data_IF_581241150480
#
_entry.id   IF_581241150480
#
_cell.length_a   1.000
_cell.length_b   1.000
_cell.length_c   1.000
_cell.angle_alpha   90.00
_cell.angle_beta   90.00
_cell.angle_gamma   90.00
#
_symmetry.space_group_name_H-M   'P 1'
#
loop_
_entity.id
_entity.type
_entity.pdbx_description
1 polymer ?
#
# COMPACT_ATOMS: atom_id res chain seq x y z
N UNK A 1 9.75 -44.09 5.36
CA UNK A 1 9.28 -42.91 6.46
C UNK A 1 9.48 -41.34 6.10
N UNK A 2 10.82 -41.13 5.51
CA UNK A 2 10.99 -39.54 5.40
C UNK A 2 9.85 -38.85 4.04
N UNK A 3 9.00 -39.78 3.36
CA UNK A 3 8.19 -39.57 2.07
C UNK A 3 6.93 -38.73 2.90
N UNK A 4 6.72 -39.63 3.91
CA UNK A 4 5.57 -38.82 4.46
C UNK A 4 5.54 -38.03 5.01
N UNK A 5 6.71 -37.40 5.51
CA UNK A 5 6.73 -36.16 6.31
C UNK A 5 7.29 -35.04 5.28
N UNK A 6 7.77 -35.25 4.46
CA UNK A 6 7.36 -34.35 3.83
C UNK A 6 6.34 -34.21 2.72
N UNK A 7 5.74 -34.89 2.51
CA UNK A 7 4.21 -34.75 1.88
C UNK A 7 3.28 -34.34 3.03
N UNK A 8 3.39 -34.07 4.34
CA UNK A 8 2.48 -33.53 5.32
C UNK A 8 3.05 -32.40 5.28
N UNK A 9 4.49 -31.77 5.57
CA UNK A 9 4.91 -30.26 5.41
C UNK A 9 4.48 -29.69 4.37
N UNK A 10 4.29 -30.56 3.23
CA UNK A 10 4.26 -29.59 1.82
C UNK A 10 2.44 -29.15 1.75
N UNK A 11 1.75 -30.31 2.33
CA UNK A 11 0.44 -30.24 2.36
C UNK A 11 0.03 -28.90 3.42
N UNK A 12 0.63 -28.77 4.33
CA UNK A 12 0.58 -27.81 5.31
C UNK A 12 0.87 -26.26 4.95
N UNK A 13 2.02 -26.37 4.24
CA UNK A 13 2.12 -24.92 3.44
C UNK A 13 0.61 -24.55 2.62
N UNK A 14 0.61 -25.56 1.72
CA UNK A 14 -0.53 -25.26 0.77
C UNK A 14 -1.82 -24.80 1.20
N UNK A 15 -2.06 -25.12 2.52
CA UNK A 15 -3.16 -25.05 3.34
C UNK A 15 -2.91 -23.56 3.91
N UNK A 16 -2.09 -23.21 4.42
CA UNK A 16 -1.76 -22.23 4.91
C UNK A 16 -1.36 -21.07 3.64
N UNK A 17 -1.45 -21.58 2.45
CA UNK A 17 -1.42 -20.24 1.10
C UNK A 17 -3.06 -20.05 0.95
N UNK A 18 -3.62 -21.15 0.48
CA UNK A 18 -5.14 -21.40 0.64
C UNK A 18 -6.01 -20.26 1.81
N UNK A 19 -5.12 -20.43 2.32
CA UNK A 19 -6.20 -19.85 3.92
C UNK A 19 -5.65 -17.85 3.48
N UNK A 20 -4.53 -17.72 3.08
CA UNK A 20 -4.11 -16.17 2.97
C UNK A 20 -4.79 -16.03 1.76
N UNK A 21 -5.10 -16.80 1.05
CA UNK A 21 -5.56 -16.23 -0.45
C UNK A 21 -7.40 -16.11 0.03
N UNK A 22 -7.83 -16.93 0.68
CA UNK A 22 -9.29 -16.55 1.23
C UNK A 22 -9.33 -15.28 1.70
N UNK A 23 -8.44 -15.20 3.16
CA UNK A 23 -8.36 -13.94 3.95
C UNK A 23 -8.41 -12.98 2.65
N UNK A 24 -7.95 -13.16 2.01
CA UNK A 24 -7.69 -11.87 0.91
C UNK A 24 -8.37 -11.40 0.33
N UNK A 25 -9.30 -12.74 -0.34
CA UNK A 25 -10.55 -12.98 -1.26
C UNK A 25 -11.68 -11.67 -0.25
N UNK A 26 -11.53 -11.92 0.91
CA UNK A 26 -12.86 -11.86 2.25
C UNK A 26 -12.31 -10.47 2.66
N UNK A 27 -11.67 -9.87 2.59
CA UNK A 27 -11.16 -8.35 2.32
C UNK A 27 -11.48 -7.82 1.46
N UNK A 28 -11.21 -8.22 -0.13
CA UNK A 28 -11.78 -7.84 -1.11
C UNK A 28 -12.90 -7.51 -1.16
N UNK A 29 -13.67 -8.90 -1.18
CA UNK A 29 -15.49 -8.66 -0.87
C UNK A 29 -16.10 -7.52 -0.28
N UNK A 30 -15.61 -7.45 1.41
CA UNK A 30 -16.18 -6.48 1.59
C UNK A 30 -16.36 -5.05 2.05
N UNK A 31 -14.58 -5.09 1.33
CA UNK A 31 -14.39 -3.61 1.22
C UNK A 31 -14.97 -3.08 -0.05
N UNK A 32 -15.32 -4.13 -1.20
CA UNK A 32 -16.22 -3.62 -2.37
C UNK A 32 -17.66 -3.90 -2.28
N UNK A 33 -18.24 -4.70 -1.50
CA UNK A 33 -19.60 -4.11 -0.76
C UNK A 33 -19.84 -2.98 -0.01
N UNK A 34 -19.08 -2.56 1.05
CA UNK A 34 -19.09 -1.26 1.61
C UNK A 34 -18.88 -0.48 0.43
N UNK A 35 -17.81 -0.10 -0.20
CA UNK A 35 -17.76 1.01 -1.16
C UNK A 35 -18.48 1.04 -1.97
N UNK A 36 -19.05 0.22 -2.43
CA UNK A 36 -20.35 -0.14 -3.53
C UNK A 36 -21.56 0.83 -2.47
N UNK A 37 -22.10 0.11 -2.10
CA UNK A 37 -23.36 0.71 -0.79
C UNK A 37 -23.03 1.84 -0.96
N UNK A 38 -21.68 2.60 -0.10
CA UNK A 38 -21.64 4.12 -0.03
C UNK A 38 -21.82 4.94 -1.64
N UNK A 39 -21.00 4.14 -2.71
CA UNK A 39 -21.00 5.12 -3.77
C UNK A 39 -22.53 5.24 -4.48
N UNK A 40 -23.12 4.05 -4.76
CA UNK A 40 -24.51 4.16 -4.94
C UNK A 40 -25.64 4.89 -4.15
N UNK A 41 -25.88 4.81 -3.54
CA UNK A 41 -26.41 5.92 -2.43
C UNK A 41 -26.36 7.28 -2.31
N UNK A 42 -25.10 7.62 -2.27
CA UNK A 42 -24.35 8.92 -2.81
C UNK A 42 -24.63 9.36 -4.46
N UNK A 43 -24.66 8.43 -5.54
CA UNK A 43 -24.60 8.90 -6.88
C UNK A 43 -26.66 9.01 -6.51
N UNK A 44 -27.44 8.59 -5.81
CA UNK A 44 -29.14 8.33 -6.35
C UNK A 44 -29.42 9.74 -5.46
N UNK A 45 -28.43 9.97 -4.14
CA UNK A 45 -29.21 11.39 -3.17
C UNK A 45 -28.23 12.65 -4.43
N UNK A 46 -27.50 12.50 -4.78
CA UNK A 46 -26.37 13.87 -5.85
C UNK A 46 -27.74 13.49 -6.98
N UNK A 47 -28.47 12.90 -7.59
CA UNK A 47 -29.30 12.98 -8.55
C UNK A 47 -30.28 13.54 -8.25
N UNK A 48 -30.88 12.82 -7.18
CA UNK A 48 -32.37 13.49 -6.31
C UNK A 48 -32.22 14.82 -6.21
N UNK A 49 -30.82 15.35 -5.38
CA UNK A 49 -30.67 16.85 -5.36
C UNK A 49 -30.70 17.73 -6.72
N UNK A 50 -30.31 17.57 -7.48
CA UNK A 50 -30.23 17.92 -8.82
C UNK A 50 -31.38 17.70 -9.66
N UNK A 51 -32.96 16.82 -9.32
CA UNK A 51 -33.79 16.37 -10.20
C UNK A 51 -33.36 15.75 -11.65
N UNK A 52 -32.53 15.25 -11.76
CA UNK A 52 -31.74 14.35 -12.99
C UNK A 52 -31.94 13.02 -12.61
N UNK A 53 -32.82 12.36 -11.78
CA UNK A 53 -32.67 10.88 -11.98
C UNK A 53 -32.48 10.46 -12.98
N UNK A 54 -33.86 11.21 -14.08
CA UNK A 54 -33.82 10.12 -15.12
C UNK A 54 -32.48 9.97 -16.12
N UNK A 55 -31.35 10.70 -15.57
CA UNK A 55 -30.49 10.16 -16.52
C UNK A 55 -29.92 9.01 -15.99
N UNK A 56 -30.08 7.96 -15.21
CA UNK A 56 -29.93 6.83 -15.05
C UNK A 56 -30.62 5.83 -16.18
N UNK A 57 -31.34 6.74 -17.10
CA UNK A 57 -32.07 5.58 -18.44
C UNK A 57 -30.99 5.72 -19.94
N UNK A 58 -30.22 6.64 -19.05
CA UNK A 58 -28.97 6.92 -20.54
C UNK A 58 -28.16 5.75 -20.47
N UNK A 59 -27.65 5.23 -21.78
CA UNK A 59 -26.08 4.30 -22.06
C UNK A 59 -24.91 5.36 -21.48
N UNK A 60 -25.26 6.77 -21.91
CA UNK A 60 -23.84 6.87 -21.50
C UNK A 60 -23.80 7.40 -20.09
N UNK A 61 -24.93 7.79 -19.26
CA UNK A 61 -24.88 7.37 -17.92
C UNK A 61 -23.99 6.61 -17.03
N UNK A 62 -25.29 5.29 -17.83
CA UNK A 62 -24.54 3.73 -17.12
C UNK A 62 -22.89 3.45 -17.64
N UNK A 63 -22.41 3.80 -18.62
CA UNK A 63 -21.13 3.80 -18.82
C UNK A 63 -20.33 4.82 -18.26
N UNK A 64 -20.57 5.70 -18.05
CA UNK A 64 -19.61 6.76 -16.76
C UNK A 64 -19.95 5.82 -14.79
N UNK A 65 -20.98 5.60 -14.83
CA UNK A 65 -21.49 5.34 -13.43
C UNK A 65 -20.42 3.62 -13.54
N UNK A 66 -20.45 2.85 -14.48
CA UNK A 66 -19.02 2.04 -14.51
C UNK A 66 -17.91 2.36 -14.43
N UNK A 67 -17.50 3.56 -15.05
CA UNK A 67 -16.06 3.21 -15.08
C UNK A 67 -16.02 4.18 -13.66
N UNK A 68 -16.75 4.68 -12.60
CA UNK A 68 -16.82 5.39 -11.65
C UNK A 68 -16.74 4.15 -11.00
N UNK A 69 -17.77 3.61 -10.68
CA UNK A 69 -17.46 2.13 -9.93
C UNK A 69 -16.18 1.34 -10.12
N UNK A 70 -15.50 0.96 -11.33
CA UNK A 70 -14.37 0.68 -11.42
C UNK A 70 -13.48 1.50 -10.56
N UNK A 71 -13.06 2.56 -11.04
CA UNK A 71 -11.93 3.83 -9.76
C UNK A 71 -12.31 3.85 -8.58
N UNK A 72 -13.28 3.67 -8.00
CA UNK A 72 -14.36 4.00 -6.71
C UNK A 72 -13.97 3.00 -5.81
N UNK A 73 -14.51 1.85 -6.56
CA UNK A 73 -15.04 0.77 -5.90
C UNK A 73 -14.05 -0.46 -6.04
N UNK A 74 -13.95 -0.74 -7.06
CA UNK A 74 -13.24 -2.51 -7.50
C UNK A 74 -11.48 -2.19 -7.34
N UNK A 75 -11.08 -1.17 -8.08
CA UNK A 75 -9.79 -0.99 -8.15
C UNK A 75 -9.07 -1.02 -5.70
N UNK A 76 -9.61 0.16 -5.70
CA UNK A 76 -9.34 0.26 -4.32
C UNK A 76 -9.58 -1.19 -3.39
N UNK A 77 -11.01 -1.57 -3.71
CA UNK A 77 -11.08 -3.20 -3.12
C UNK A 77 -9.92 -3.75 -3.07
N UNK A 78 -9.88 -4.20 -4.59
CA UNK A 78 -8.47 -4.95 -4.47
C UNK A 78 -6.97 -4.96 -4.62
N UNK A 79 -6.52 -3.46 -4.19
CA UNK A 79 -5.83 -2.52 -3.33
C UNK A 79 -5.87 -3.35 -1.79
N UNK A 80 -6.58 -3.22 -1.43
CA UNK A 80 -7.11 -3.33 0.15
C UNK A 80 -6.85 -5.63 0.16
N UNK A 81 -7.43 -6.21 -0.47
CA UNK A 81 -7.35 -7.74 -0.68
C UNK A 81 -5.63 -7.65 -0.93
N UNK A 82 -5.25 -7.08 -2.08
CA UNK A 82 -3.51 -6.93 -2.05
C UNK A 82 -2.52 -7.06 -1.17
N UNK A 83 -2.73 -5.75 -0.13
CA UNK A 83 -2.22 -5.07 0.54
C UNK A 83 -2.02 -6.46 1.87
N UNK A 84 -3.07 -7.08 1.82
CA UNK A 84 -3.09 -8.41 2.90
C UNK A 84 -2.02 -9.64 2.26
N UNK A 85 -2.75 -9.70 1.24
CA UNK A 85 -1.92 -11.11 0.33
C UNK A 85 -0.34 -11.15 0.39
N UNK A 86 -0.14 -9.66 -0.29
CA UNK A 86 1.47 -9.48 -0.28
C UNK A 86 1.83 -9.08 1.05
N UNK A 87 1.60 -8.62 2.24
CA UNK A 87 2.11 -9.00 3.05
C UNK A 87 2.20 -10.13 4.14
N UNK A 88 1.50 -11.26 3.71
CA UNK A 88 1.65 -12.38 4.50
C UNK A 88 2.68 -13.49 3.14
N UNK A 89 2.29 -13.53 1.99
CA UNK A 89 2.27 -14.60 0.90
C UNK A 89 3.98 -13.84 0.11
N UNK A 90 5.05 -14.06 -0.09
CA UNK A 90 6.27 -13.12 -0.65
C UNK A 90 6.41 -14.46 -1.87
N UNK A 91 6.60 -15.69 -1.77
CA UNK A 91 7.14 -16.31 -3.06
C UNK A 91 5.88 -15.98 -3.89
N UNK A 92 6.32 -16.63 -5.43
CA UNK A 92 5.62 -16.46 -6.47
C UNK A 92 4.09 -15.68 -6.32
N UNK A 93 4.68 -14.40 -5.83
CA UNK A 93 3.67 -13.31 -5.53
C UNK A 93 2.41 -12.74 -7.15
N UNK A 94 3.43 -12.72 -7.59
CA UNK A 94 2.85 -12.17 -9.00
C UNK A 94 1.87 -13.00 -9.61
N UNK A 95 2.19 -14.66 -9.24
CA UNK A 95 0.77 -15.76 -9.77
C UNK A 95 -0.27 -15.72 -8.58
N UNK A 96 0.01 -15.92 -7.33
CA UNK A 96 -0.72 -15.91 -6.06
C UNK A 96 -1.49 -14.94 -5.78
N UNK A 97 -1.56 -13.23 -6.29
CA UNK A 97 -2.31 -12.54 -6.34
C UNK A 97 -3.00 -12.38 -7.09
N UNK A 98 -3.47 -13.17 -8.64
CA UNK A 98 -4.22 -13.58 -9.17
C UNK A 98 -5.45 -14.10 -8.72
N UNK A 99 -5.04 -14.88 -7.62
CA UNK A 99 -6.44 -16.09 -7.12
C UNK A 99 -7.20 -14.85 -6.00
N UNK A 100 -6.93 -14.40 -5.34
CA UNK A 100 -7.36 -13.13 -4.51
C UNK A 100 -8.52 -12.47 -5.44
N UNK A 101 -8.34 -11.98 -6.64
CA UNK A 101 -8.75 -11.19 -7.06
C UNK A 101 -10.07 -12.06 -7.67
N UNK A 102 -9.66 -13.08 -8.50
CA UNK A 102 -10.73 -13.72 -9.29
C UNK A 102 -11.54 -14.54 -8.53
N UNK A 103 -11.44 -15.40 -6.92
CA UNK A 103 -12.02 -15.71 -6.19
C UNK A 103 -13.04 -14.59 -5.32
N UNK A 104 -12.22 -13.47 -5.06
CA UNK A 104 -12.74 -12.56 -4.83
C UNK A 104 -14.33 -11.83 -5.21
N UNK A 105 -13.89 -11.62 -6.97
CA UNK A 105 -14.62 -11.03 -7.60
C UNK A 105 -15.79 -12.51 -7.72
N UNK A 106 -15.74 -13.17 -8.06
CA UNK A 106 -16.54 -14.64 -8.06
C UNK A 106 -18.04 -14.39 -7.02
N UNK A 107 -16.79 -14.25 -4.99
CA UNK A 107 -18.04 -14.34 -4.17
C UNK A 107 -18.67 -12.57 -4.31
N UNK A 108 -18.34 -11.79 -4.51
CA UNK A 108 -18.61 -10.45 -4.80
C UNK A 108 -19.84 -10.26 -5.96
N UNK A 109 -20.32 -10.89 -7.15
CA UNK A 109 -21.14 -11.24 -7.96
C UNK A 109 -21.62 -12.30 -7.64
N UNK A 110 -21.62 -13.39 -6.90
CA UNK A 110 -22.63 -14.22 -6.39
C UNK A 110 -23.46 -13.89 -5.55
N UNK A 111 -22.89 -13.04 -4.65
CA UNK A 111 -23.66 -12.19 -3.31
C UNK A 111 -24.32 -10.86 -3.80
N UNK A 112 -24.11 -10.10 -4.90
CA UNK A 112 -24.85 -9.32 -5.76
C UNK A 112 -25.94 -10.11 -6.60
N UNK A 113 -26.09 -10.85 -7.10
CA UNK A 113 -26.95 -11.68 -7.37
C UNK A 113 -28.04 -12.61 -7.19
N UNK A 114 -27.51 -13.19 -5.36
CA UNK A 114 -28.24 -13.82 -5.26
C UNK A 114 -29.07 -13.24 -3.92
N UNK A 115 -28.49 -12.54 -3.12
CA UNK A 115 -28.75 -11.62 -2.31
C UNK A 115 -29.62 -10.42 -2.82
N UNK A 116 -28.88 -9.52 -3.86
CA UNK A 116 -29.54 -8.20 -4.07
C UNK A 116 -30.86 -8.82 -5.45
N UNK A 117 -30.68 -8.95 -6.18
CA UNK A 117 -31.22 -9.55 -7.02
C UNK A 117 -32.93 -10.20 -7.14
N UNK A 118 -32.72 -10.45 -5.18
CA UNK A 118 -33.86 -11.35 -4.71
C UNK A 118 -34.46 -10.09 -3.56
N UNK A 119 -33.70 -9.55 -2.98
CA UNK A 119 -34.47 -8.33 -2.26
C UNK A 119 -34.75 -7.21 -2.83
N UNK A 120 -34.24 -6.84 -3.57
CA UNK A 120 -34.28 -5.53 -4.85
C UNK A 120 -34.99 -5.42 -6.35
N UNK A 121 -35.59 -6.60 -6.37
CA UNK A 121 -36.22 -6.31 -7.44
C UNK A 121 -37.17 -5.04 -8.10
N UNK A 122 -37.35 -3.79 -7.02
CA UNK A 122 -37.84 -3.42 -6.67
C UNK A 122 -37.21 -1.92 -7.25
N UNK A 123 -35.97 -1.13 -7.10
CA UNK A 123 -36.14 -0.07 -6.74
C UNK A 123 -34.70 -0.15 -7.86
N UNK A 124 -33.99 -0.74 -8.33
CA UNK A 124 -32.59 -0.23 -9.47
C UNK A 124 -32.44 -0.53 -10.66
N UNK A 125 -33.05 0.58 -11.63
CA UNK A 125 -33.29 1.02 -12.87
C UNK A 125 -32.00 1.11 -13.15
N UNK A 126 -30.58 0.54 -12.97
CA UNK A 126 -29.71 0.83 -13.33
C UNK A 126 -28.66 -0.34 -13.59
N UNK A 127 -29.02 -1.63 -13.40
CA UNK A 127 -28.39 -2.87 -12.89
C UNK A 127 -28.52 -3.28 -14.05
N UNK A 128 -29.49 -3.01 -15.02
CA UNK A 128 -30.12 -4.31 -15.57
C UNK A 128 -29.60 -4.43 -17.00
N UNK A 129 -29.11 -3.20 -17.72
CA UNK A 129 -28.80 -3.17 -18.84
C UNK A 129 -27.18 -2.72 -19.40
N UNK A 130 -26.14 -3.96 -19.20
CA UNK A 130 -25.14 -3.70 -19.81
C UNK A 130 -24.07 -5.71 -19.97
N UNK A 131 -24.29 -5.73 -21.17
CA UNK A 131 -23.96 -7.21 -21.00
C UNK A 131 -22.29 -7.41 -20.29
N UNK A 132 -21.79 -6.29 -19.63
CA UNK A 132 -20.59 -5.95 -19.08
C UNK A 132 -20.07 -6.59 -17.59
N UNK A 133 -21.11 -6.60 -16.95
CA UNK A 133 -20.87 -7.08 -15.29
C UNK A 133 -19.95 -8.02 -14.45
N UNK A 134 -19.55 -8.77 -15.49
CA UNK A 134 -18.51 -9.88 -14.94
C UNK A 134 -17.11 -9.79 -14.94
N UNK A 135 -16.84 -8.65 -15.81
CA UNK A 135 -15.49 -8.16 -16.73
C UNK A 135 -15.26 -7.23 -15.57
N UNK A 136 -15.95 -6.04 -15.07
CA UNK A 136 -15.46 -4.47 -14.52
C UNK A 136 -14.88 -4.86 -13.00
N UNK A 137 -15.58 -5.74 -12.51
CA UNK A 137 -15.04 -6.82 -10.74
C UNK A 137 -14.07 -7.66 -11.05
N UNK A 138 -13.80 -8.31 -11.94
CA UNK A 138 -12.60 -8.87 -12.16
C UNK A 138 -11.33 -7.85 -12.85
N UNK A 139 -11.49 -6.91 -13.77
CA UNK A 139 -10.53 -6.47 -13.94
C UNK A 139 -9.75 -5.16 -13.13
N UNK A 140 -11.14 -4.78 -12.58
CA UNK A 140 -10.56 -3.69 -11.31
C UNK A 140 -9.99 -4.45 -10.09
N UNK A 141 -10.12 -5.33 -9.57
CA UNK A 141 -9.78 -6.29 -8.61
C UNK A 141 -8.49 -6.73 -8.57
N UNK A 142 -7.86 -7.17 -9.85
CA UNK A 142 -6.68 -7.61 -10.50
C UNK A 142 -5.59 -6.18 -10.46
N UNK A 143 -5.98 -5.64 -11.23
CA UNK A 143 -5.22 -4.14 -10.94
C UNK A 143 -5.36 -3.88 -9.27
N UNK A 144 -5.99 -3.99 -8.74
CA UNK A 144 -6.19 -3.34 -7.28
C UNK A 144 -4.77 -4.18 -6.68
N UNK A 145 -5.35 -5.60 -6.87
CA UNK A 145 -4.83 -6.47 -6.03
C UNK A 145 -3.01 -6.77 -6.12
N UNK A 146 -2.75 -6.50 -7.39
CA UNK A 146 -1.68 -6.00 -8.05
C UNK A 146 -0.47 -4.80 -7.27
N UNK A 147 -1.85 -3.62 -7.53
CA UNK A 147 -0.81 -2.95 -7.11
C UNK A 147 -0.67 -2.63 -5.02
N UNK A 148 -1.87 -3.06 -4.78
CA UNK A 148 -1.93 -3.48 -2.84
C UNK A 148 -0.29 -4.43 -2.64
N UNK A 149 -0.38 -5.32 -3.55
CA UNK A 149 0.61 -6.84 -3.32
C UNK A 149 2.19 -6.20 -3.67
N UNK A 150 2.37 -5.30 -4.40
CA UNK A 150 3.70 -5.30 -5.14
C UNK A 150 3.73 -3.93 -4.15
N UNK A 151 3.08 -2.88 -3.74
CA UNK A 151 3.33 -2.13 -2.54
C UNK A 151 4.23 -2.53 -1.32
N UNK A 152 3.64 -3.36 -0.64
CA UNK A 152 4.17 -4.47 0.25
C UNK A 152 5.44 -4.80 0.03
N UNK A 153 5.97 -5.26 -0.78
CA UNK A 153 7.14 -6.18 -1.27
C UNK A 153 7.58 -5.44 -1.98
N UNK A 154 7.70 -3.94 -2.38
CA UNK A 154 8.15 -3.10 -3.15
C UNK A 154 9.66 -2.86 -3.20
N UNK A 155 10.29 -2.76 -2.11
CA UNK A 155 11.92 -3.35 -1.86
C UNK A 155 12.93 -4.29 -2.09
N UNK A 156 12.00 -5.71 -2.01
CA UNK A 156 12.19 -7.22 -2.26
C UNK A 156 12.64 -6.93 -4.11
N UNK A 157 11.44 -6.55 -4.25
CA UNK A 157 11.13 -6.84 -5.91
C UNK A 157 12.12 -5.94 -6.83
N UNK A 158 12.60 -4.69 -6.19
CA UNK A 158 13.41 -3.69 -6.83
C UNK A 158 14.81 -4.63 -6.42
N UNK A 159 15.16 -5.21 -5.43
CA UNK A 159 16.09 -5.66 -5.43
C UNK A 159 16.62 -7.42 -6.59
N UNK A 160 15.31 -7.98 -6.15
CA UNK A 160 14.99 -9.04 -7.56
C UNK A 160 15.16 -8.31 -8.67
N UNK A 161 15.00 -7.58 -9.26
CA UNK A 161 15.09 -7.01 -10.47
C UNK A 161 15.96 -6.39 -10.46
N UNK A 162 17.45 -6.46 -9.77
CA UNK A 162 18.75 -6.02 -10.05
C UNK A 162 18.77 -4.51 -9.99
N UNK A 163 17.59 -3.33 -9.47
CA UNK A 163 17.97 -2.26 -9.32
C UNK A 163 18.10 -2.31 -8.10
N UNK A 164 19.74 -1.13 -7.84
CA UNK A 164 20.45 -0.95 -7.16
C UNK A 164 19.56 0.15 -6.15
N UNK A 165 19.81 -0.16 -4.86
CA UNK A 165 19.19 0.65 -3.57
C UNK A 165 19.26 2.13 -3.96
N UNK A 166 18.50 2.77 -3.98
CA UNK A 166 18.67 4.38 -4.14
C UNK A 166 20.14 5.02 -3.43
N UNK A 167 20.86 4.70 -4.36
CA UNK A 167 21.93 5.33 -4.24
C UNK A 167 21.92 6.88 -3.45
N UNK A 168 21.10 7.26 -2.07
CA UNK A 168 21.45 8.57 -1.78
C UNK A 168 22.88 9.82 -2.33
N UNK A 169 22.59 10.31 -2.83
CA UNK A 169 23.84 11.47 -2.99
C UNK A 169 24.11 11.60 -1.97
N UNK A 170 25.80 11.17 -1.53
CA UNK A 170 26.83 10.91 -0.41
C UNK A 170 26.08 11.70 0.47
N UNK A 171 25.66 13.73 -0.06
CA UNK A 171 25.45 14.38 0.58
C UNK A 171 24.20 13.90 1.76
N UNK A 172 23.14 13.38 0.56
CA UNK A 172 22.19 13.31 1.44
C UNK A 172 22.38 11.95 2.81
N UNK A 173 22.97 10.97 2.83
CA UNK A 173 23.65 9.74 3.51
C UNK A 173 24.11 10.01 4.29
N UNK A 174 25.31 11.40 4.61
CA UNK A 174 26.02 12.21 5.64
C UNK A 174 25.16 12.84 6.50
N UNK A 175 23.95 13.23 6.24
CA UNK A 175 23.30 14.36 6.69
C UNK A 175 22.96 13.43 7.65
N UNK A 176 21.90 12.05 6.92
CA UNK A 176 20.87 11.55 7.76
C UNK A 176 21.83 10.63 8.73
N UNK A 177 23.01 10.16 8.65
CA UNK A 177 23.77 9.70 9.60
C UNK A 177 24.46 10.53 10.26
N UNK A 178 24.58 11.50 10.74
CA UNK A 178 24.59 12.87 11.54
C UNK A 178 23.29 12.69 12.51
N UNK A 179 22.19 12.64 11.89
CA UNK A 179 20.97 13.18 12.59
C UNK A 179 20.48 11.67 13.25
N UNK A 180 21.24 10.61 13.37
CA UNK A 180 20.99 9.52 14.61
C UNK A 180 21.38 10.03 15.86
N UNK A 181 22.33 11.03 15.98
CA UNK A 181 22.37 11.82 17.31
C UNK A 181 20.97 12.21 17.82
N UNK A 182 20.73 11.86 19.26
CA UNK A 182 19.68 12.53 19.03
C UNK A 182 19.72 14.43 19.62
N UNK A 183 19.53 15.13 19.23
CA UNK A 183 19.78 16.62 19.59
C UNK A 183 20.22 17.04 17.64
N UNK A 184 20.18 16.61 16.71
CA UNK A 184 20.61 16.34 15.66
C UNK A 184 19.52 16.57 14.62
N UNK A 185 18.85 17.84 14.16
CA UNK A 185 17.95 18.10 13.20
C UNK A 185 18.99 18.08 11.42
N UNK A 186 18.09 17.88 10.71
CA UNK A 186 18.55 17.98 9.50
C UNK A 186 19.66 19.56 8.98
N UNK A 187 18.70 20.89 9.65
CA UNK A 187 19.40 22.01 9.80
C UNK A 187 20.93 22.19 10.23
N UNK A 188 21.16 21.56 11.16
CA UNK A 188 22.36 21.42 12.04
C UNK A 188 23.06 20.35 11.03
N UNK A 189 22.76 19.42 10.70
CA UNK A 189 23.14 18.23 10.00
C UNK A 189 24.27 18.68 8.93
N UNK A 190 23.42 20.02 8.22
CA UNK A 190 23.78 20.23 6.84
C UNK A 190 24.93 21.13 7.22
N UNK A 191 24.36 22.19 8.48
CA UNK A 191 25.86 23.33 8.81
C UNK A 191 26.71 22.48 9.56
N UNK A 192 26.85 21.46 9.79
CA UNK A 192 28.09 20.50 10.36
C UNK A 192 28.86 20.20 9.29
N UNK A 193 28.11 20.04 8.43
CA UNK A 193 29.05 18.89 6.98
C UNK A 193 29.53 20.12 6.13
N UNK A 194 28.58 21.60 6.20
CA UNK A 194 29.41 22.47 5.60
C UNK A 194 30.67 22.69 6.13
N UNK A 195 30.76 22.80 7.34
CA UNK A 195 31.93 22.60 8.02
C UNK A 195 33.62 21.43 8.24
N UNK A 196 33.10 20.39 7.41
CA UNK A 196 34.09 19.35 6.76
C UNK A 196 33.70 18.30 8.00
N UNK A 197 32.72 18.02 8.66
CA UNK A 197 31.96 16.85 9.69
C UNK A 197 31.13 16.07 9.12
N UNK A 198 31.11 15.02 8.36
CA UNK A 198 30.25 13.77 7.53
C UNK A 198 30.20 12.81 8.38
N UNK A 199 31.04 12.56 9.16
CA UNK A 199 30.35 11.28 10.25
C UNK A 199 30.56 11.69 11.62
N UNK A 200 29.55 10.78 12.39
CA UNK A 200 29.68 10.51 13.53
C UNK A 200 31.02 10.54 14.12
N UNK A 201 32.08 9.91 13.66
CA UNK A 201 33.22 9.80 14.31
C UNK A 201 33.94 11.41 13.95
N UNK A 202 34.14 11.98 12.99
CA UNK A 202 34.41 13.09 12.71
C UNK A 202 33.79 14.11 13.96
N UNK A 203 32.20 14.12 13.87
CA UNK A 203 32.21 14.81 15.12
C UNK A 203 32.60 14.74 16.28
N UNK A 204 32.98 13.05 16.58
CA UNK A 204 33.36 12.89 18.18
C UNK A 204 34.88 13.29 18.51
N UNK A 205 35.78 13.28 17.51
CA UNK A 205 36.96 13.94 17.16
C UNK A 205 37.23 15.61 16.73
N UNK A 206 36.45 16.26 16.71
CA UNK A 206 36.21 17.54 16.71
C UNK A 206 36.14 18.46 18.06
N UNK A 207 36.61 19.82 17.90
CA UNK A 207 36.51 20.91 18.97
C UNK A 207 35.30 21.20 18.77
N UNK A 208 34.78 21.77 19.49
CA UNK A 208 33.61 22.53 20.02
C UNK A 208 33.79 24.05 19.70
N UNK A 209 35.26 24.31 20.25
CA UNK A 209 35.43 25.68 19.78
C UNK A 209 35.65 25.86 18.56
N UNK A 210 35.98 24.86 17.43
CA UNK A 210 36.41 25.47 16.25
C UNK A 210 35.30 25.22 15.23
N UNK A 211 34.35 24.49 15.73
CA UNK A 211 33.19 23.95 15.39
C UNK A 211 32.10 25.39 15.28
N UNK A 212 31.88 25.96 16.49
CA UNK A 212 31.52 27.21 17.46
C UNK A 212 31.51 28.04 15.65
N UNK A 213 32.75 28.61 15.48
CA UNK A 213 33.31 29.68 15.01
C UNK A 213 32.69 29.27 13.82
N UNK A 214 32.73 28.18 12.48
CA UNK A 214 32.18 27.70 11.48
C UNK A 214 30.95 27.31 11.52
N UNK A 215 30.31 26.59 12.54
CA UNK A 215 29.03 26.72 12.23
C UNK A 215 28.14 27.86 12.83
N UNK A 216 28.40 28.57 13.23
CA UNK A 216 27.29 29.20 14.39
C UNK A 216 26.50 28.59 15.42
N UNK A 217 26.86 27.67 15.77
CA UNK A 217 26.24 26.75 16.47
C UNK A 217 26.77 27.21 18.31
N UNK A 218 25.90 27.12 19.05
CA UNK A 218 26.67 27.88 20.40
C UNK A 218 27.55 26.39 21.04
N UNK A 219 28.90 26.55 21.54
CA UNK A 219 29.63 25.99 22.21
C UNK A 219 28.92 24.64 23.10
N UNK A 220 28.39 25.57 23.69
CA UNK A 220 27.59 24.36 24.85
C UNK A 220 26.78 23.15 23.91
N UNK A 221 25.80 23.83 22.74
CA UNK A 221 25.45 23.19 22.53
C UNK A 221 26.75 21.44 21.85
N UNK A 222 27.77 21.78 20.83
CA UNK A 222 28.27 21.48 20.61
C UNK A 222 29.05 20.15 20.99
N UNK A 223 29.28 20.86 22.77
CA UNK A 223 29.98 19.61 23.70
C UNK A 223 28.71 18.59 23.44
N UNK A 224 27.91 19.04 23.97
CA UNK A 224 27.01 18.36 24.17
C UNK A 224 26.29 17.03 23.06
N UNK A 225 26.50 17.51 22.16
CA UNK A 225 26.53 16.78 20.31
C UNK A 225 27.55 15.76 20.30
N UNK A 226 28.94 16.68 20.69
CA UNK A 226 30.49 15.49 20.97
C UNK A 226 30.25 14.35 21.92
N UNK A 227 29.84 14.53 22.98
CA UNK A 227 29.61 13.74 24.20
C UNK A 227 29.09 12.59 23.96
N UNK A 228 27.56 13.28 22.97
CA UNK A 228 26.37 11.85 22.86
C UNK A 228 27.18 11.44 21.60
N UNK A 229 28.24 12.03 20.66
CA UNK A 229 28.57 11.57 19.45
C UNK A 229 29.43 10.44 19.96
N UNK A 230 30.16 10.85 21.22
CA UNK A 230 30.99 9.35 21.62
C UNK A 230 30.40 8.46 22.63
N UNK A 231 29.35 8.64 22.98
CA UNK A 231 28.15 7.53 23.49
C UNK A 231 27.77 6.78 22.69
N UNK A 232 27.48 7.15 21.34
CA UNK A 232 27.23 6.64 20.57
C UNK A 232 28.20 5.38 19.62
N UNK A 233 29.37 5.73 19.86
CA UNK A 233 30.55 4.93 19.63
C UNK A 233 31.05 4.30 20.50
N UNK A 234 30.98 3.94 21.44
CA UNK A 234 31.11 3.52 22.79
C UNK A 234 30.20 2.26 23.28
N UNK A 235 29.09 2.58 22.63
CA UNK A 235 28.18 1.59 22.88
C UNK A 235 27.96 0.22 21.06
#
# INVERSE_FOLDING_TARGET
MGNMKIMKESREQILRLALHIALGSTIYFLTALLLRTFLFRGLYILFEYFNCVGVGAFNEALLAITLITLGAVYIPSGFCGGLYTGHKVKENLKVILIFPAIVGSVILLIILNVFFGYIITYQSWIEYEVNIPVFMPVLGSMVGTYLGGYTMNWKRLMIERGAKPLELPEEIEETLELTKIRGIGPKRAEKLRAAGVKTIKDLAESSAEKLSVETGIPEKTLTELIKRAKEHLGS
#
